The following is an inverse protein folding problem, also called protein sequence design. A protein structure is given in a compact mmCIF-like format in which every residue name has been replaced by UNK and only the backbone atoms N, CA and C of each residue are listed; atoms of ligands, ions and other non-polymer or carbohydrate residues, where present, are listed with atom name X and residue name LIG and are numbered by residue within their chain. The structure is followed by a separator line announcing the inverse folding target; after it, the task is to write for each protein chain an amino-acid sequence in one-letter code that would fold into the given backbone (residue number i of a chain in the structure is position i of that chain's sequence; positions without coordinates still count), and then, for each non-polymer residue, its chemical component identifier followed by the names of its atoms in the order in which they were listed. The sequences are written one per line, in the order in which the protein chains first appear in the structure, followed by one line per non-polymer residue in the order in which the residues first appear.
data_IF_462199978345
#
_entry.id   IF_462199978345
#
_cell.length_a   1.000
_cell.length_b   1.000
_cell.length_c   1.000
_cell.angle_alpha   90.00
_cell.angle_beta   90.00
_cell.angle_gamma   90.00
#
_symmetry.space_group_name_H-M   'P 1'
#
loop_
_entity.id
_entity.type
_entity.pdbx_description
1 polymer ?
2 non-polymer ?
3 non-polymer ?
4 non-polymer ?
5 water ?
#
# COMPACT_ATOMS: atom_id res chain seq x y z
N UNK A 2 -36.66 -15.42 -0.97
CA UNK A 2 -36.07 -14.35 -1.85
C UNK A 2 -35.22 -13.29 -1.11
N UNK A 3 -34.02 -13.00 -1.65
CA UNK A 3 -33.09 -11.99 -1.11
C UNK A 3 -32.91 -10.76 -2.02
N UNK A 4 -33.61 -9.66 -1.71
CA UNK A 4 -33.55 -8.39 -2.45
C UNK A 4 -32.35 -7.50 -2.12
N UNK A 5 -32.24 -6.35 -2.81
CA UNK A 5 -31.10 -5.43 -2.66
C UNK A 5 -31.02 -4.77 -1.28
N UNK A 6 -32.16 -4.39 -0.76
CA UNK A 6 -32.24 -3.78 0.56
C UNK A 6 -31.86 -4.81 1.65
N UNK A 7 -32.36 -6.04 1.51
CA UNK A 7 -31.95 -7.16 2.32
C UNK A 7 -30.46 -7.41 2.22
N UNK A 8 -29.94 -7.42 1.00
CA UNK A 8 -28.50 -7.52 0.81
C UNK A 8 -27.75 -6.40 1.51
N UNK A 9 -28.27 -5.17 1.48
CA UNK A 9 -27.63 -4.05 2.19
C UNK A 9 -27.58 -4.35 3.68
N UNK A 10 -28.71 -4.80 4.22
CA UNK A 10 -28.78 -5.21 5.63
C UNK A 10 -27.81 -6.33 6.01
N UNK A 11 -27.76 -7.36 5.16
CA UNK A 11 -26.88 -8.48 5.37
C UNK A 11 -25.38 -8.07 5.47
N UNK A 12 -24.92 -7.22 4.56
CA UNK A 12 -23.56 -6.71 4.67
C UNK A 12 -23.31 -5.87 5.89
N UNK A 13 -24.29 -5.07 6.32
CA UNK A 13 -24.12 -4.29 7.55
C UNK A 13 -23.80 -5.24 8.70
N UNK A 14 -24.57 -6.33 8.78
CA UNK A 14 -24.45 -7.38 9.80
C UNK A 14 -23.09 -8.08 9.74
N UNK A 15 -22.65 -8.47 8.55
CA UNK A 15 -21.37 -9.15 8.40
C UNK A 15 -20.23 -8.21 8.70
N UNK A 16 -20.39 -6.93 8.30
CA UNK A 16 -19.40 -5.87 8.63
C UNK A 16 -19.23 -5.72 10.14
N UNK A 17 -20.36 -5.58 10.86
CA UNK A 17 -20.33 -5.52 12.32
C UNK A 17 -19.62 -6.74 12.96
N UNK A 18 -20.04 -7.97 12.63
CA UNK A 18 -19.38 -9.18 13.11
C UNK A 18 -17.88 -9.22 12.84
N UNK A 19 -17.51 -8.89 11.61
CA UNK A 19 -16.11 -8.92 11.18
C UNK A 19 -15.24 -8.00 12.02
N UNK A 20 -15.75 -6.80 12.26
CA UNK A 20 -15.04 -5.85 13.08
C UNK A 20 -14.78 -6.42 14.47
N UNK A 21 -15.77 -7.09 15.03
CA UNK A 21 -15.62 -7.72 16.35
C UNK A 21 -14.65 -8.89 16.33
N UNK A 22 -14.77 -9.73 15.32
CA UNK A 22 -13.86 -10.85 15.13
C UNK A 22 -12.40 -10.37 15.07
N UNK A 23 -12.16 -9.27 14.37
CA UNK A 23 -10.82 -8.78 14.13
C UNK A 23 -10.25 -8.23 15.44
N UNK A 24 -11.04 -7.42 16.11
CA UNK A 24 -10.69 -6.92 17.42
C UNK A 24 -10.23 -8.03 18.37
N UNK A 25 -10.97 -9.14 18.42
CA UNK A 25 -10.60 -10.20 19.35
C UNK A 25 -9.41 -11.03 18.90
N UNK A 26 -9.12 -11.05 17.60
CA UNK A 26 -8.05 -11.85 17.01
C UNK A 26 -6.70 -11.13 16.99
N UNK A 27 -6.73 -9.83 16.77
CA UNK A 27 -5.50 -9.04 16.67
C UNK A 27 -4.51 -9.27 17.82
N UNK A 28 -4.97 -9.30 19.10
CA UNK A 28 -3.99 -9.53 20.19
C UNK A 28 -3.22 -10.86 20.15
N UNK A 29 -3.69 -11.83 19.35
CA UNK A 29 -2.99 -13.09 19.10
C UNK A 29 -1.72 -12.97 18.25
N UNK A 30 -1.58 -11.91 17.46
CA UNK A 30 -0.45 -11.79 16.54
C UNK A 30 0.81 -11.41 17.29
N UNK A 31 1.82 -12.26 17.26
CA UNK A 31 3.01 -12.05 18.10
C UNK A 31 4.16 -11.50 17.27
N UNK A 32 4.01 -10.28 16.75
CA UNK A 32 5.10 -9.62 16.01
C UNK A 32 4.97 -9.62 14.51
N UNK A 33 5.24 -8.46 13.90
CA UNK A 33 5.25 -8.28 12.44
C UNK A 33 6.54 -7.55 12.05
N UNK A 34 7.21 -8.05 11.02
CA UNK A 34 8.33 -7.39 10.43
C UNK A 34 7.84 -6.54 9.26
N UNK A 35 8.30 -5.29 9.18
CA UNK A 35 7.93 -4.43 8.06
C UNK A 35 9.16 -3.80 7.44
N UNK A 36 9.26 -3.89 6.12
CA UNK A 36 10.44 -3.45 5.40
C UNK A 36 10.04 -3.27 3.95
N UNK A 37 10.75 -2.44 3.17
CA UNK A 37 11.95 -1.72 3.59
C UNK A 37 11.73 -0.22 3.65
N UNK A 38 10.66 0.28 3.03
CA UNK A 38 10.49 1.73 2.87
C UNK A 38 9.79 2.51 3.98
N UNK A 39 10.57 3.37 4.64
CA UNK A 39 10.08 4.33 5.64
C UNK A 39 10.64 5.71 5.32
N UNK A 40 9.78 6.72 5.32
CA UNK A 40 10.20 8.08 5.11
C UNK A 40 9.28 9.10 5.81
N UNK A 41 9.44 10.38 5.45
CA UNK A 41 8.58 11.45 5.95
C UNK A 41 7.63 11.90 4.84
N UNK A 42 6.35 12.03 5.16
CA UNK A 42 5.37 12.57 4.24
C UNK A 42 4.97 13.96 4.65
N UNK A 43 5.21 14.91 3.75
CA UNK A 43 4.94 16.30 3.98
C UNK A 43 3.71 16.63 3.12
N UNK A 44 2.60 16.88 3.80
CA UNK A 44 1.31 16.98 3.14
C UNK A 44 0.85 18.42 2.97
N UNK A 45 0.65 18.82 1.71
CA UNK A 45 0.08 20.12 1.38
C UNK A 45 -1.32 19.91 0.82
N UNK A 46 -2.27 20.68 1.31
CA UNK A 46 -3.62 20.67 0.74
C UNK A 46 -3.67 21.80 -0.27
N UNK A 47 -3.72 21.43 -1.55
CA UNK A 47 -3.57 22.41 -2.62
C UNK A 47 -4.60 23.51 -2.56
N UNK A 48 -4.17 24.67 -3.01
CA UNK A 48 -5.01 25.81 -3.04
C UNK A 48 -4.99 26.36 -4.45
N UNK A 49 -6.18 26.50 -5.05
CA UNK A 49 -6.31 27.03 -6.41
C UNK A 49 -5.47 28.28 -6.60
N UNK A 50 -5.75 29.28 -5.75
CA UNK A 50 -5.08 30.56 -5.81
C UNK A 50 -3.56 30.41 -5.80
N UNK A 51 -3.04 29.62 -4.85
CA UNK A 51 -1.59 29.49 -4.64
C UNK A 51 -0.95 28.84 -5.86
N UNK A 52 -1.53 27.70 -6.27
CA UNK A 52 -1.05 26.92 -7.41
C UNK A 52 -0.94 27.76 -8.68
N UNK A 53 -2.04 28.38 -9.08
CA UNK A 53 -2.04 29.32 -10.21
C UNK A 53 -0.91 30.36 -10.18
N UNK A 54 -0.72 31.05 -9.06
CA UNK A 54 0.36 32.03 -8.93
C UNK A 54 1.71 31.42 -9.32
N UNK A 55 1.90 30.17 -8.90
CA UNK A 55 3.19 29.49 -9.01
C UNK A 55 3.49 29.10 -10.44
N UNK A 56 2.50 28.47 -11.07
CA UNK A 56 2.53 28.18 -12.51
C UNK A 56 2.86 29.46 -13.30
N UNK A 57 2.04 30.50 -13.10
CA UNK A 57 2.23 31.83 -13.67
C UNK A 57 3.65 32.39 -13.51
N UNK A 58 4.24 32.25 -12.32
CA UNK A 58 5.57 32.82 -12.08
C UNK A 58 6.64 32.11 -12.90
N UNK A 59 6.52 30.79 -13.01
CA UNK A 59 7.55 29.97 -13.66
C UNK A 59 7.40 29.98 -15.19
N UNK A 60 6.17 30.25 -15.64
CA UNK A 60 5.84 30.26 -17.07
C UNK A 60 4.75 29.24 -17.35
N UNK A 61 3.52 29.73 -17.53
CA UNK A 61 2.32 28.88 -17.71
C UNK A 61 2.42 28.00 -18.97
N UNK A 62 3.02 28.58 -20.01
CA UNK A 62 3.33 27.92 -21.28
C UNK A 62 4.05 26.61 -21.03
N UNK A 63 5.30 26.72 -20.60
CA UNK A 63 6.15 25.57 -20.28
C UNK A 63 5.40 24.55 -19.40
N UNK A 64 4.71 25.02 -18.37
CA UNK A 64 4.01 24.12 -17.45
C UNK A 64 2.94 23.32 -18.20
N UNK A 65 2.18 24.02 -19.04
CA UNK A 65 1.12 23.35 -19.80
C UNK A 65 1.65 22.38 -20.85
N UNK A 66 2.80 22.72 -21.46
CA UNK A 66 3.50 21.78 -22.34
C UNK A 66 3.80 20.47 -21.61
N UNK A 67 4.34 20.58 -20.39
CA UNK A 67 4.77 19.42 -19.59
C UNK A 67 3.60 18.48 -19.27
N UNK A 68 2.39 19.03 -19.15
CA UNK A 68 1.22 18.18 -18.89
C UNK A 68 1.02 17.12 -19.98
N UNK A 69 1.33 17.50 -21.23
CA UNK A 69 1.21 16.61 -22.39
C UNK A 69 2.46 15.77 -22.68
N UNK A 70 3.64 16.33 -22.41
CA UNK A 70 4.94 15.64 -22.51
C UNK A 70 5.54 15.25 -21.15
N UNK A 71 4.82 14.45 -20.33
CA UNK A 71 5.31 14.18 -18.98
C UNK A 71 6.71 13.54 -18.95
N UNK A 72 7.67 14.16 -18.24
CA UNK A 72 8.96 13.48 -18.05
C UNK A 72 8.82 12.27 -17.14
N UNK A 73 9.91 11.57 -16.96
CA UNK A 73 9.95 10.37 -16.13
C UNK A 73 10.27 10.79 -14.68
N UNK A 74 11.07 11.85 -14.55
CA UNK A 74 11.45 12.45 -13.26
C UNK A 74 11.60 13.98 -13.30
N UNK A 75 11.48 14.62 -12.13
CA UNK A 75 11.45 16.09 -12.02
C UNK A 75 12.87 16.67 -12.04
N UNK A 76 13.10 17.67 -12.87
CA UNK A 76 14.43 18.29 -13.03
C UNK A 76 14.38 19.81 -13.04
N UNK A 77 13.17 20.33 -12.83
CA UNK A 77 12.90 21.77 -12.86
C UNK A 77 11.54 22.01 -12.21
N UNK A 78 11.28 23.25 -11.85
CA UNK A 78 10.03 23.61 -11.18
C UNK A 78 8.83 23.37 -12.11
N UNK A 79 9.02 23.72 -13.38
CA UNK A 79 8.04 23.45 -14.44
C UNK A 79 7.59 22.02 -14.44
N UNK A 80 8.56 21.09 -14.44
CA UNK A 80 8.20 19.67 -14.47
C UNK A 80 7.45 19.25 -13.19
N UNK A 81 7.73 19.91 -12.07
CA UNK A 81 7.02 19.65 -10.81
C UNK A 81 5.56 20.08 -10.90
N UNK A 82 5.36 21.32 -11.33
CA UNK A 82 4.04 21.90 -11.40
C UNK A 82 3.25 21.26 -12.54
N UNK A 83 3.95 20.93 -13.63
CA UNK A 83 3.37 20.16 -14.74
C UNK A 83 2.88 18.82 -14.23
N UNK A 84 3.71 18.14 -13.45
CA UNK A 84 3.32 16.87 -12.85
C UNK A 84 2.09 16.99 -11.97
N UNK A 85 1.98 18.10 -11.24
CA UNK A 85 0.87 18.29 -10.30
C UNK A 85 -0.44 18.53 -11.05
N UNK A 86 -0.39 19.45 -12.01
CA UNK A 86 -1.54 19.76 -12.88
C UNK A 86 -1.97 18.52 -13.66
N UNK A 87 -1.00 17.80 -14.23
CA UNK A 87 -1.28 16.53 -14.89
C UNK A 87 -2.03 15.58 -13.95
N UNK A 88 -1.64 15.58 -12.69
CA UNK A 88 -2.24 14.64 -11.74
C UNK A 88 -3.67 15.05 -11.49
N UNK A 89 -3.91 16.36 -11.47
CA UNK A 89 -5.25 16.90 -11.31
C UNK A 89 -6.13 16.57 -12.53
N UNK A 90 -5.68 16.95 -13.73
CA UNK A 90 -6.37 16.61 -14.97
C UNK A 90 -6.78 15.14 -15.04
N UNK A 91 -5.84 14.24 -14.80
CA UNK A 91 -6.13 12.82 -14.96
C UNK A 91 -6.78 12.23 -13.73
N UNK A 92 -6.98 13.05 -12.71
CA UNK A 92 -7.49 12.59 -11.40
C UNK A 92 -6.73 11.40 -10.86
N UNK A 93 -5.41 11.42 -11.05
CA UNK A 93 -4.56 10.21 -10.95
C UNK A 93 -3.47 10.27 -9.84
N UNK A 94 -3.34 9.20 -9.07
CA UNK A 94 -2.18 9.01 -8.16
C UNK A 94 -0.91 8.93 -9.02
N UNK A 95 0.00 9.86 -8.79
CA UNK A 95 1.29 9.86 -9.48
C UNK A 95 2.43 10.18 -8.50
N UNK A 96 3.62 9.72 -8.86
CA UNK A 96 4.80 9.96 -8.05
C UNK A 96 6.06 10.04 -8.90
N UNK A 97 6.71 11.20 -8.86
CA UNK A 97 7.94 11.43 -9.61
C UNK A 97 9.08 11.78 -8.71
N UNK A 98 10.24 11.22 -9.04
CA UNK A 98 11.46 11.43 -8.28
C UNK A 98 12.01 12.83 -8.55
N UNK A 99 12.61 13.44 -7.53
CA UNK A 99 13.11 14.79 -7.69
C UNK A 99 14.63 14.78 -7.70
N UNK A 100 15.21 14.83 -8.88
CA UNK A 100 16.65 14.80 -8.99
C UNK A 100 17.28 16.14 -8.70
N UNK A 101 16.58 17.21 -9.05
CA UNK A 101 17.15 18.55 -8.99
C UNK A 101 17.24 19.12 -7.58
N UNK A 102 18.41 19.64 -7.24
CA UNK A 102 18.63 20.29 -5.96
C UNK A 102 17.76 21.53 -5.83
N UNK A 103 17.74 22.34 -6.88
CA UNK A 103 17.02 23.61 -6.84
C UNK A 103 15.53 23.38 -6.57
N UNK A 104 15.01 22.27 -7.08
CA UNK A 104 13.62 21.96 -6.90
C UNK A 104 13.38 21.51 -5.47
N UNK A 105 14.29 20.73 -4.90
CA UNK A 105 14.19 20.31 -3.49
C UNK A 105 14.10 21.54 -2.57
N UNK A 106 14.94 22.54 -2.82
CA UNK A 106 14.83 23.83 -2.16
C UNK A 106 13.47 24.49 -2.36
N UNK A 107 12.90 24.34 -3.57
CA UNK A 107 11.60 24.93 -3.88
C UNK A 107 10.48 24.21 -3.14
N UNK A 108 10.62 22.90 -3.06
CA UNK A 108 9.68 22.08 -2.37
C UNK A 108 9.63 22.47 -0.90
N UNK A 109 10.81 22.58 -0.27
CA UNK A 109 10.88 22.90 1.14
C UNK A 109 10.34 24.32 1.41
N UNK A 110 10.60 25.26 0.52
CA UNK A 110 10.04 26.60 0.72
C UNK A 110 8.55 26.62 0.61
N UNK A 111 8.02 25.90 -0.37
CA UNK A 111 6.60 25.90 -0.57
C UNK A 111 5.92 25.27 0.62
N UNK A 112 6.59 24.32 1.26
CA UNK A 112 6.21 23.89 2.60
C UNK A 112 5.12 22.84 2.64
N UNK A 113 4.50 22.69 3.82
CA UNK A 113 3.47 21.67 4.04
C UNK A 113 2.56 22.04 5.15
N UNK A 114 1.43 21.36 5.22
CA UNK A 114 0.39 21.67 6.19
C UNK A 114 0.42 20.66 7.31
N UNK A 115 0.96 19.49 7.03
CA UNK A 115 0.89 18.40 7.97
C UNK A 115 2.05 17.47 7.70
N UNK A 116 2.56 16.89 8.77
CA UNK A 116 3.65 15.97 8.64
C UNK A 116 3.19 14.62 9.19
N UNK A 117 3.40 13.57 8.40
CA UNK A 117 3.00 12.22 8.75
C UNK A 117 4.12 11.24 8.44
N UNK A 118 4.08 10.08 9.08
CA UNK A 118 4.96 8.98 8.75
C UNK A 118 4.68 8.64 7.29
N UNK A 119 5.72 8.23 6.55
CA UNK A 119 5.58 7.94 5.12
C UNK A 119 6.26 6.63 4.74
N UNK A 120 6.23 6.31 3.45
CA UNK A 120 6.64 4.98 2.98
C UNK A 120 5.66 3.88 3.38
N UNK A 121 5.67 2.78 2.64
CA UNK A 121 4.73 1.69 2.86
C UNK A 121 4.92 0.97 4.21
N UNK A 122 6.16 0.56 4.50
CA UNK A 122 6.51 -0.02 5.80
C UNK A 122 6.23 0.94 6.97
N UNK A 123 6.57 2.22 6.78
CA UNK A 123 6.34 3.27 7.80
C UNK A 123 4.86 3.42 8.14
N UNK A 124 4.06 3.69 7.14
CA UNK A 124 2.62 3.76 7.33
C UNK A 124 2.09 2.49 7.95
N UNK A 125 2.52 1.33 7.43
CA UNK A 125 2.03 0.06 8.01
C UNK A 125 2.42 -0.10 9.48
N UNK A 126 3.61 0.39 9.82
CA UNK A 126 4.12 0.33 11.18
C UNK A 126 3.26 1.12 12.15
N UNK A 127 2.99 2.38 11.81
CA UNK A 127 2.13 3.19 12.66
C UNK A 127 0.80 2.52 12.90
N UNK A 128 0.25 1.91 11.84
CA UNK A 128 -1.06 1.31 11.92
C UNK A 128 -1.02 0.06 12.78
N UNK A 129 -0.06 -0.83 12.51
CA UNK A 129 -0.06 -2.15 13.13
C UNK A 129 0.33 -2.07 14.59
N UNK A 130 1.31 -1.22 14.88
CA UNK A 130 1.84 -1.09 16.22
C UNK A 130 1.07 -0.06 17.01
N UNK A 131 0.85 1.09 16.40
CA UNK A 131 0.20 2.21 17.05
C UNK A 131 -1.28 2.05 17.25
N UNK A 132 -2.00 1.62 16.20
CA UNK A 132 -3.44 1.47 16.30
C UNK A 132 -3.79 0.05 16.78
N UNK A 133 -3.27 -0.97 16.09
CA UNK A 133 -3.63 -2.37 16.45
C UNK A 133 -2.84 -2.93 17.62
N UNK A 134 -1.73 -2.30 17.98
CA UNK A 134 -0.91 -2.73 19.15
C UNK A 134 -0.23 -4.09 18.96
N UNK A 135 -0.06 -4.50 17.71
CA UNK A 135 0.73 -5.68 17.38
C UNK A 135 2.21 -5.32 17.46
N UNK A 136 2.99 -6.03 18.29
CA UNK A 136 4.41 -5.67 18.37
C UNK A 136 4.98 -5.68 16.98
N UNK A 137 5.66 -4.60 16.62
CA UNK A 137 6.10 -4.33 15.27
C UNK A 137 7.58 -3.96 15.19
N UNK A 138 8.29 -4.60 14.27
CA UNK A 138 9.67 -4.26 13.94
C UNK A 138 9.69 -3.69 12.53
N UNK A 139 10.25 -2.48 12.40
CA UNK A 139 10.19 -1.72 11.13
C UNK A 139 11.58 -1.30 10.69
N UNK A 140 11.85 -1.42 9.38
CA UNK A 140 13.06 -0.91 8.78
C UNK A 140 12.96 0.57 8.59
N UNK A 141 13.96 1.30 9.10
CA UNK A 141 13.99 2.77 8.96
C UNK A 141 15.36 3.20 8.46
N UNK A 142 15.45 3.43 7.16
CA UNK A 142 16.75 3.65 6.51
C UNK A 142 17.55 4.80 7.13
N UNK A 143 16.84 5.82 7.60
CA UNK A 143 17.46 7.03 8.15
C UNK A 143 16.52 7.55 9.25
N UNK A 144 17.04 7.72 10.47
CA UNK A 144 16.21 8.03 11.62
C UNK A 144 16.60 9.30 12.40
N UNK A 145 16.52 10.48 11.75
CA UNK A 145 16.65 11.73 12.50
C UNK A 145 15.43 12.00 13.37
N UNK A 146 15.55 12.96 14.30
CA UNK A 146 14.48 13.29 15.26
C UNK A 146 13.13 13.45 14.58
N UNK A 147 13.09 14.16 13.46
CA UNK A 147 11.85 14.47 12.79
C UNK A 147 11.18 13.22 12.23
N UNK A 148 12.00 12.26 11.77
CA UNK A 148 11.56 10.95 11.30
C UNK A 148 10.99 10.12 12.44
N UNK A 149 11.84 9.86 13.43
CA UNK A 149 11.52 9.09 14.61
C UNK A 149 10.22 9.47 15.34
N UNK A 150 9.95 10.76 15.42
CA UNK A 150 8.83 11.27 16.22
C UNK A 150 7.50 11.16 15.53
N UNK A 151 7.51 10.96 14.22
CA UNK A 151 6.28 10.68 13.50
C UNK A 151 5.72 9.31 13.85
N UNK A 152 6.52 8.42 14.42
CA UNK A 152 5.99 7.17 14.98
C UNK A 152 5.11 7.44 16.22
N UNK A 153 3.94 6.84 16.26
CA UNK A 153 3.06 6.97 17.43
C UNK A 153 3.58 6.11 18.57
N UNK A 154 3.09 6.36 19.77
CA UNK A 154 3.44 5.56 20.91
C UNK A 154 2.87 4.15 20.76
N UNK A 155 3.68 3.16 21.09
CA UNK A 155 3.18 1.79 21.14
C UNK A 155 4.30 0.82 20.89
N UNK A 156 3.97 -0.48 20.75
CA UNK A 156 5.00 -1.46 20.54
C UNK A 156 5.55 -1.42 19.10
N UNK A 157 6.15 -0.31 18.73
CA UNK A 157 6.90 -0.15 17.48
C UNK A 157 8.40 -0.13 17.76
N UNK A 158 9.14 -0.99 17.05
CA UNK A 158 10.56 -1.16 17.36
C UNK A 158 11.42 -1.14 16.11
N UNK A 159 12.65 -0.66 16.31
CA UNK A 159 13.73 -0.81 15.33
C UNK A 159 14.85 -1.61 15.97
N UNK A 160 15.51 -2.47 15.17
CA UNK A 160 16.60 -3.29 15.68
C UNK A 160 17.88 -2.48 15.77
N UNK A 161 18.64 -2.65 16.83
CA UNK A 161 19.93 -2.00 16.91
C UNK A 161 21.00 -2.91 17.54
N UNK A 162 22.18 -2.95 16.91
CA UNK A 162 23.34 -3.66 17.45
C UNK A 162 23.96 -2.94 18.66
N UNK A 163 23.95 -3.58 19.82
CA UNK A 163 24.75 -3.15 20.97
C UNK A 163 25.63 -4.33 21.40
N UNK A 164 26.88 -4.35 20.92
CA UNK A 164 27.74 -5.52 21.08
C UNK A 164 27.34 -6.57 20.05
N UNK A 165 27.40 -7.84 20.43
CA UNK A 165 26.87 -8.93 19.59
C UNK A 165 25.36 -9.03 19.78
N UNK A 166 24.88 -8.38 20.84
CA UNK A 166 23.48 -8.36 21.21
C UNK A 166 22.69 -7.44 20.26
N UNK A 167 21.54 -7.93 19.81
CA UNK A 167 20.62 -7.14 19.03
C UNK A 167 19.47 -6.71 19.95
N UNK A 168 19.25 -5.40 20.04
CA UNK A 168 18.21 -4.84 20.89
C UNK A 168 17.07 -4.29 20.07
N UNK A 169 15.86 -4.37 20.62
CA UNK A 169 14.67 -3.79 20.02
C UNK A 169 14.24 -2.55 20.81
N UNK A 170 14.44 -1.39 20.22
CA UNK A 170 14.09 -0.13 20.88
C UNK A 170 13.07 0.68 20.07
N UNK A 171 12.31 1.54 20.74
CA UNK A 171 11.41 2.48 20.05
C UNK A 171 12.22 3.43 19.19
N UNK A 172 11.68 3.86 18.03
CA UNK A 172 12.43 4.74 17.14
C UNK A 172 12.93 6.02 17.81
N UNK A 173 12.11 6.60 18.68
CA UNK A 173 12.53 7.82 19.38
C UNK A 173 13.75 7.58 20.28
N UNK A 174 14.13 6.32 20.48
CA UNK A 174 15.30 5.97 21.30
C UNK A 174 16.47 5.53 20.45
N UNK A 175 16.34 5.65 19.13
CA UNK A 175 17.41 5.28 18.19
C UNK A 175 17.65 6.42 17.20
N UNK A 176 17.35 7.63 17.63
CA UNK A 176 17.58 8.81 16.82
C UNK A 176 19.06 8.90 16.48
N UNK A 177 19.35 9.15 15.21
CA UNK A 177 20.72 9.40 14.75
C UNK A 177 20.75 10.68 13.97
N UNK A 178 21.94 11.22 13.78
CA UNK A 178 22.14 12.36 12.90
C UNK A 178 22.20 11.88 11.46
N UNK A 179 21.03 11.65 10.88
CA UNK A 179 20.90 11.13 9.51
C UNK A 179 19.94 11.99 8.67
N UNK A 180 19.73 11.61 7.41
CA UNK A 180 18.95 12.43 6.48
C UNK A 180 17.44 12.34 6.63
N UNK A 181 16.79 13.50 6.48
CA UNK A 181 15.33 13.53 6.32
C UNK A 181 14.97 13.06 4.93
N UNK A 182 14.21 11.98 4.85
CA UNK A 182 13.73 11.50 3.55
C UNK A 182 12.30 12.01 3.29
N UNK A 183 12.20 13.18 2.65
CA UNK A 183 10.89 13.85 2.50
C UNK A 183 10.18 13.47 1.19
N UNK A 184 8.94 13.05 1.31
CA UNK A 184 8.07 12.89 0.15
C UNK A 184 7.06 13.99 0.25
N UNK A 185 6.99 14.82 -0.78
CA UNK A 185 6.06 15.93 -0.80
C UNK A 185 4.75 15.52 -1.45
N UNK A 186 3.68 15.59 -0.68
CA UNK A 186 2.38 15.04 -1.03
C UNK A 186 1.35 16.15 -1.26
N UNK A 187 0.87 16.24 -2.50
CA UNK A 187 -0.06 17.30 -2.87
C UNK A 187 -1.47 16.75 -3.08
N UNK A 188 -2.28 16.84 -2.02
CA UNK A 188 -3.65 16.35 -2.05
C UNK A 188 -4.61 17.35 -2.70
N UNK A 189 -5.53 16.83 -3.51
CA UNK A 189 -6.63 17.64 -4.07
C UNK A 189 -7.92 16.87 -4.03
N UNK A 190 -9.05 17.57 -3.79
CA UNK A 190 -10.40 16.93 -3.75
C UNK A 190 -11.07 16.81 -5.13
N UNK A 191 -12.09 15.93 -5.23
CA UNK A 191 -13.05 15.96 -6.36
C UNK A 191 -13.41 17.40 -6.73
N UNK A 192 -13.19 17.79 -7.98
CA UNK A 192 -13.63 19.09 -8.46
C UNK A 192 -12.64 20.20 -8.26
N UNK A 193 -11.48 19.88 -7.67
CA UNK A 193 -10.43 20.89 -7.53
C UNK A 193 -10.14 21.46 -8.92
N UNK A 194 -10.01 22.78 -9.01
CA UNK A 194 -9.83 23.39 -10.31
C UNK A 194 -8.73 24.44 -10.33
N UNK A 195 -7.84 24.32 -11.29
CA UNK A 195 -6.80 25.27 -11.46
C UNK A 195 -6.78 25.66 -12.91
N UNK A 196 -6.96 26.94 -13.17
CA UNK A 196 -7.10 27.42 -14.53
C UNK A 196 -8.36 26.82 -15.12
N UNK A 197 -8.20 25.89 -16.05
CA UNK A 197 -9.32 25.28 -16.73
C UNK A 197 -9.21 23.80 -16.61
N UNK A 198 -8.42 23.32 -15.66
CA UNK A 198 -8.29 21.90 -15.42
C UNK A 198 -9.08 21.65 -14.15
N UNK A 199 -9.92 20.62 -14.18
CA UNK A 199 -10.63 20.22 -12.98
C UNK A 199 -10.34 18.78 -12.69
N UNK A 200 -10.33 18.42 -11.41
CA UNK A 200 -10.07 17.06 -11.00
C UNK A 200 -11.35 16.27 -11.10
N UNK A 201 -11.29 15.14 -11.82
CA UNK A 201 -12.38 14.18 -11.93
C UNK A 201 -12.59 13.39 -10.63
N UNK A 202 -11.49 12.91 -10.06
CA UNK A 202 -11.51 12.18 -8.79
C UNK A 202 -10.49 12.84 -7.84
N UNK A 203 -10.63 12.58 -6.54
CA UNK A 203 -9.65 13.00 -5.53
C UNK A 203 -8.36 12.18 -5.69
N UNK A 204 -7.22 12.86 -5.73
CA UNK A 204 -5.90 12.18 -5.68
C UNK A 204 -4.76 13.08 -5.21
N UNK A 205 -3.54 12.54 -5.24
CA UNK A 205 -2.32 13.27 -4.85
C UNK A 205 -1.17 13.07 -5.81
N UNK A 206 -0.36 14.11 -5.96
CA UNK A 206 0.92 14.00 -6.62
C UNK A 206 2.01 13.98 -5.54
N UNK A 207 2.96 13.06 -5.69
CA UNK A 207 4.06 12.89 -4.78
C UNK A 207 5.37 13.24 -5.50
N UNK A 208 6.00 14.32 -5.02
CA UNK A 208 7.33 14.71 -5.42
C UNK A 208 8.33 14.05 -4.46
N UNK A 209 8.93 12.96 -4.91
CA UNK A 209 9.78 12.09 -4.10
C UNK A 209 11.22 12.59 -4.05
N UNK A 210 11.61 13.11 -2.89
CA UNK A 210 12.92 13.76 -2.68
C UNK A 210 13.83 12.89 -1.81
N UNK A 211 13.75 11.59 -2.01
CA UNK A 211 14.29 10.60 -1.08
C UNK A 211 15.27 9.66 -1.80
N UNK A 212 16.55 9.85 -1.51
CA UNK A 212 17.63 9.15 -2.21
C UNK A 212 17.92 7.75 -1.68
N UNK A 213 17.39 7.40 -0.51
CA UNK A 213 17.71 6.12 0.12
C UNK A 213 16.73 5.05 -0.24
N UNK A 214 15.45 5.36 -0.13
CA UNK A 214 14.46 4.39 -0.46
C UNK A 214 14.47 4.15 -1.96
N UNK A 215 14.94 5.16 -2.72
CA UNK A 215 15.10 5.03 -4.17
C UNK A 215 15.93 3.83 -4.57
N UNK A 216 16.96 3.50 -3.79
CA UNK A 216 17.84 2.37 -4.12
C UNK A 216 17.67 1.20 -3.15
N UNK A 217 16.73 1.33 -2.22
CA UNK A 217 16.55 0.34 -1.16
C UNK A 217 17.83 0.05 -0.34
N UNK A 218 18.48 1.11 0.13
CA UNK A 218 19.54 0.96 1.14
C UNK A 218 19.00 0.34 2.42
N UNK A 219 19.70 -0.68 2.92
CA UNK A 219 19.28 -1.41 4.13
C UNK A 219 20.22 -1.14 5.30
N UNK A 220 19.68 -1.05 6.51
CA UNK A 220 20.52 -0.86 7.71
C UNK A 220 21.35 -2.09 7.96
N UNK A 221 22.50 -1.87 8.59
CA UNK A 221 23.37 -2.92 9.10
C UNK A 221 22.58 -4.10 9.68
N UNK A 222 21.65 -3.78 10.59
CA UNK A 222 20.94 -4.78 11.37
C UNK A 222 20.19 -5.75 10.51
N UNK A 223 19.56 -5.21 9.47
CA UNK A 223 18.84 -6.03 8.49
C UNK A 223 19.77 -6.86 7.59
N UNK A 224 20.92 -6.31 7.21
CA UNK A 224 21.90 -7.07 6.44
C UNK A 224 22.55 -8.17 7.28
N UNK A 225 23.13 -7.80 8.42
CA UNK A 225 23.90 -8.73 9.25
C UNK A 225 23.09 -9.53 10.28
N UNK A 226 21.95 -8.99 10.73
CA UNK A 226 21.20 -9.65 11.79
C UNK A 226 19.78 -10.02 11.43
N UNK A 227 19.53 -10.37 10.17
CA UNK A 227 18.17 -10.59 9.77
C UNK A 227 17.57 -11.77 10.51
N UNK A 228 18.41 -12.73 10.83
CA UNK A 228 17.94 -13.94 11.47
C UNK A 228 17.44 -13.68 12.89
N UNK A 229 18.23 -12.96 13.67
CA UNK A 229 17.85 -12.63 15.03
C UNK A 229 16.55 -11.81 15.05
N UNK A 230 16.36 -10.95 14.03
CA UNK A 230 15.16 -10.12 13.90
C UNK A 230 13.99 -11.06 13.65
N UNK A 231 14.20 -12.05 12.78
CA UNK A 231 13.17 -13.00 12.36
C UNK A 231 12.61 -13.82 13.53
N UNK A 232 13.47 -14.20 14.47
CA UNK A 232 13.03 -14.96 15.66
C UNK A 232 11.98 -14.22 16.49
N UNK A 233 11.80 -12.93 16.22
CA UNK A 233 10.89 -12.09 16.98
C UNK A 233 9.49 -11.93 16.41
N UNK A 234 9.26 -12.35 15.18
CA UNK A 234 7.97 -12.13 14.53
C UNK A 234 7.29 -13.40 14.03
N UNK A 235 6.01 -13.32 13.74
CA UNK A 235 5.26 -14.38 13.10
C UNK A 235 4.87 -13.98 11.68
N UNK A 236 4.77 -12.67 11.45
CA UNK A 236 4.39 -12.11 10.16
C UNK A 236 5.46 -11.20 9.60
N UNK A 237 5.53 -11.11 8.28
CA UNK A 237 6.34 -10.11 7.60
C UNK A 237 5.62 -9.57 6.37
N UNK A 238 5.71 -8.26 6.18
CA UNK A 238 5.18 -7.59 5.00
C UNK A 238 6.29 -6.79 4.35
N UNK A 239 6.52 -7.10 3.07
CA UNK A 239 7.63 -6.56 2.30
C UNK A 239 7.11 -5.67 1.17
N UNK A 240 7.63 -4.45 1.16
CA UNK A 240 7.31 -3.50 0.11
C UNK A 240 8.52 -2.63 -0.27
N UNK A 241 8.33 -1.79 -1.29
CA UNK A 241 9.32 -0.76 -1.67
C UNK A 241 10.24 -1.13 -2.81
N UNK A 242 10.12 -2.35 -3.33
CA UNK A 242 11.03 -2.84 -4.36
C UNK A 242 10.69 -2.35 -5.78
N UNK A 243 9.54 -1.71 -5.93
CA UNK A 243 9.08 -1.22 -7.24
C UNK A 243 10.00 -0.15 -7.84
N UNK A 244 10.74 0.53 -6.98
CA UNK A 244 11.65 1.60 -7.40
C UNK A 244 12.81 1.11 -8.24
N UNK A 245 13.15 -0.17 -8.13
CA UNK A 245 14.42 -0.67 -8.67
C UNK A 245 14.50 -0.62 -10.18
N UNK A 246 15.62 -0.10 -10.68
CA UNK A 246 15.93 -0.08 -12.10
C UNK A 246 16.88 -1.22 -12.41
N UNK A 247 16.91 -1.66 -13.66
CA UNK A 247 17.82 -2.72 -14.07
C UNK A 247 19.26 -2.25 -13.93
N UNK A 248 19.52 -1.02 -14.36
CA UNK A 248 20.87 -0.46 -14.39
C UNK A 248 20.95 0.92 -13.76
N UNK A 249 22.07 1.23 -13.14
CA UNK A 249 22.28 2.56 -12.62
C UNK A 249 23.54 3.15 -13.24
N UNK A 250 23.62 4.49 -13.31
CA UNK A 250 24.83 5.07 -13.88
C UNK A 250 26.10 4.70 -13.11
N UNK A 251 25.96 4.19 -11.88
CA UNK A 251 27.15 3.86 -11.10
C UNK A 251 27.61 2.42 -11.26
N UNK A 252 27.01 1.71 -12.22
CA UNK A 252 27.44 0.34 -12.52
C UNK A 252 26.76 -0.72 -11.67
N UNK A 253 25.99 -0.29 -10.67
CA UNK A 253 25.25 -1.26 -9.87
C UNK A 253 23.97 -1.72 -10.58
N UNK A 254 23.39 -2.82 -10.13
CA UNK A 254 22.21 -3.40 -10.77
C UNK A 254 21.16 -3.75 -9.72
N UNK A 255 19.93 -4.02 -10.15
CA UNK A 255 18.84 -4.43 -9.26
C UNK A 255 19.20 -5.70 -8.50
N UNK A 256 20.05 -6.53 -9.10
CA UNK A 256 20.46 -7.80 -8.49
C UNK A 256 21.10 -7.68 -7.11
N UNK A 257 21.79 -6.57 -6.87
CA UNK A 257 22.44 -6.31 -5.59
C UNK A 257 21.40 -6.40 -4.48
N UNK A 258 20.26 -5.73 -4.68
CA UNK A 258 19.17 -5.70 -3.72
C UNK A 258 18.35 -6.98 -3.69
N UNK A 259 17.95 -7.50 -4.86
CA UNK A 259 17.09 -8.70 -4.87
C UNK A 259 17.79 -9.95 -4.31
N UNK A 260 19.10 -10.07 -4.50
CA UNK A 260 19.79 -11.21 -3.91
C UNK A 260 19.65 -11.16 -2.40
N UNK A 261 19.74 -9.95 -1.85
CA UNK A 261 19.63 -9.76 -0.41
C UNK A 261 18.20 -10.02 0.05
N UNK A 262 17.22 -9.50 -0.69
CA UNK A 262 15.80 -9.76 -0.37
C UNK A 262 15.50 -11.24 -0.37
N UNK A 263 16.06 -11.97 -1.34
CA UNK A 263 15.84 -13.41 -1.43
C UNK A 263 16.40 -14.17 -0.21
N UNK A 264 17.58 -13.77 0.27
CA UNK A 264 18.14 -14.31 1.53
C UNK A 264 17.17 -14.13 2.69
N UNK A 265 16.58 -12.95 2.79
CA UNK A 265 15.59 -12.64 3.79
C UNK A 265 14.42 -13.58 3.72
N UNK A 266 13.90 -13.79 2.51
CA UNK A 266 12.79 -14.71 2.30
C UNK A 266 13.13 -16.13 2.70
N UNK A 267 14.37 -16.54 2.43
CA UNK A 267 14.83 -17.87 2.83
C UNK A 267 14.86 -18.03 4.33
N UNK A 268 15.28 -16.96 5.01
CA UNK A 268 15.30 -16.95 6.46
C UNK A 268 13.86 -16.96 6.96
N UNK A 269 13.05 -16.02 6.50
CA UNK A 269 11.63 -16.00 6.88
C UNK A 269 10.98 -17.38 6.74
N UNK A 270 11.24 -18.03 5.62
CA UNK A 270 10.71 -19.35 5.36
C UNK A 270 11.23 -20.45 6.29
N UNK A 271 12.53 -20.44 6.58
CA UNK A 271 13.08 -21.34 7.60
C UNK A 271 12.37 -21.26 8.96
N UNK A 272 11.81 -20.10 9.29
CA UNK A 272 11.13 -19.93 10.57
C UNK A 272 9.64 -19.99 10.43
N UNK A 273 9.17 -20.34 9.24
CA UNK A 273 7.74 -20.45 9.00
C UNK A 273 7.00 -19.11 9.23
N UNK A 274 7.73 -17.99 9.08
CA UNK A 274 7.11 -16.69 9.19
C UNK A 274 6.27 -16.53 7.93
N UNK A 275 5.03 -16.06 8.08
CA UNK A 275 4.18 -15.83 6.91
C UNK A 275 4.42 -14.41 6.34
N UNK A 276 4.62 -14.34 5.04
CA UNK A 276 5.06 -13.10 4.42
C UNK A 276 4.13 -12.65 3.34
N UNK A 277 3.90 -11.34 3.29
CA UNK A 277 3.07 -10.73 2.28
C UNK A 277 3.89 -9.73 1.49
N UNK A 278 3.83 -9.85 0.17
CA UNK A 278 4.46 -8.87 -0.74
C UNK A 278 3.46 -7.86 -1.32
N UNK A 279 3.72 -6.56 -1.09
CA UNK A 279 3.00 -5.51 -1.80
C UNK A 279 3.62 -5.34 -3.19
N UNK A 280 2.93 -5.76 -4.22
CA UNK A 280 3.52 -5.76 -5.55
C UNK A 280 3.16 -4.48 -6.32
N UNK A 281 3.65 -3.35 -5.82
CA UNK A 281 3.40 -2.04 -6.42
C UNK A 281 3.85 -1.99 -7.88
N UNK A 282 3.21 -1.14 -8.67
CA UNK A 282 3.60 -1.05 -10.07
C UNK A 282 5.12 -0.85 -10.24
N UNK A 283 5.73 -1.73 -11.01
CA UNK A 283 7.16 -1.72 -11.23
C UNK A 283 7.41 -1.38 -12.68
N UNK A 284 7.88 -0.16 -12.94
CA UNK A 284 8.01 0.35 -14.29
C UNK A 284 9.01 -0.46 -15.12
N UNK A 285 10.08 -0.93 -14.48
CA UNK A 285 11.14 -1.64 -15.21
C UNK A 285 10.74 -3.08 -15.48
N UNK A 286 10.61 -3.44 -16.76
CA UNK A 286 10.18 -4.79 -17.15
C UNK A 286 11.05 -5.91 -16.53
N UNK A 287 12.37 -5.80 -16.68
CA UNK A 287 13.26 -6.85 -16.16
C UNK A 287 13.09 -7.01 -14.65
N UNK A 288 13.06 -5.91 -13.93
CA UNK A 288 12.80 -6.01 -12.50
C UNK A 288 11.44 -6.67 -12.22
N UNK A 289 10.38 -6.25 -12.92
CA UNK A 289 9.03 -6.82 -12.66
C UNK A 289 9.05 -8.35 -12.76
N UNK A 290 9.69 -8.83 -13.82
CA UNK A 290 9.92 -10.23 -14.08
C UNK A 290 10.67 -10.90 -12.95
N UNK A 291 11.77 -10.29 -12.50
CA UNK A 291 12.51 -10.83 -11.36
C UNK A 291 11.63 -10.92 -10.10
N UNK A 292 10.78 -9.91 -9.87
CA UNK A 292 9.88 -9.94 -8.72
C UNK A 292 8.86 -11.07 -8.81
N UNK A 293 8.32 -11.31 -10.01
CA UNK A 293 7.39 -12.40 -10.23
C UNK A 293 8.06 -13.74 -9.87
N UNK A 294 9.31 -13.92 -10.30
CA UNK A 294 10.06 -15.15 -9.98
C UNK A 294 10.34 -15.35 -8.50
N UNK A 295 10.24 -14.27 -7.72
CA UNK A 295 10.42 -14.35 -6.28
C UNK A 295 9.13 -14.77 -5.60
N UNK A 296 8.02 -14.54 -6.29
CA UNK A 296 6.68 -14.75 -5.71
C UNK A 296 6.44 -16.12 -5.06
N UNK A 297 6.99 -17.20 -5.61
CA UNK A 297 6.81 -18.48 -4.91
C UNK A 297 7.33 -18.52 -3.45
N UNK A 298 8.28 -17.63 -3.12
CA UNK A 298 8.89 -17.62 -1.78
C UNK A 298 8.07 -16.84 -0.77
N UNK A 299 7.05 -16.12 -1.25
CA UNK A 299 6.12 -15.41 -0.39
C UNK A 299 4.90 -16.25 -0.10
N UNK A 300 4.27 -16.00 1.05
CA UNK A 300 3.00 -16.61 1.39
C UNK A 300 1.88 -15.93 0.62
N UNK A 301 1.94 -14.61 0.62
CA UNK A 301 0.84 -13.78 0.16
C UNK A 301 1.30 -12.63 -0.73
N UNK A 302 0.43 -12.19 -1.63
CA UNK A 302 0.73 -11.01 -2.40
C UNK A 302 -0.51 -10.09 -2.44
N UNK A 303 -0.28 -8.77 -2.38
CA UNK A 303 -1.37 -7.79 -2.54
C UNK A 303 -1.21 -7.04 -3.84
N UNK A 304 -2.32 -6.72 -4.50
CA UNK A 304 -2.24 -5.96 -5.78
C UNK A 304 -3.54 -5.29 -6.19
N UNK A 305 -3.43 -4.29 -7.06
CA UNK A 305 -4.60 -3.63 -7.68
C UNK A 305 -4.74 -4.00 -9.16
N UNK A 306 -5.62 -3.31 -9.86
CA UNK A 306 -5.82 -3.57 -11.29
C UNK A 306 -4.55 -3.41 -12.13
N UNK A 307 -3.83 -2.29 -12.04
CA UNK A 307 -2.73 -2.08 -12.99
C UNK A 307 -1.58 -3.02 -12.65
N UNK A 308 -1.44 -3.31 -11.37
CA UNK A 308 -0.46 -4.28 -10.95
C UNK A 308 -0.76 -5.68 -11.47
N UNK A 309 -2.03 -6.10 -11.35
CA UNK A 309 -2.37 -7.43 -11.78
C UNK A 309 -2.16 -7.53 -13.28
N UNK A 310 -2.60 -6.48 -13.97
CA UNK A 310 -2.53 -6.44 -15.41
C UNK A 310 -1.06 -6.43 -15.83
N UNK A 311 -0.22 -5.67 -15.12
CA UNK A 311 1.19 -5.60 -15.54
C UNK A 311 1.88 -6.95 -15.39
N UNK A 312 1.47 -7.69 -14.37
CA UNK A 312 1.94 -9.07 -14.21
C UNK A 312 1.45 -9.99 -15.32
N UNK A 313 0.18 -9.94 -15.67
CA UNK A 313 -0.34 -10.73 -16.78
C UNK A 313 0.44 -10.48 -18.08
N UNK A 314 0.88 -9.23 -18.26
CA UNK A 314 1.54 -8.76 -19.48
C UNK A 314 2.90 -9.42 -19.66
N UNK A 315 3.63 -9.64 -18.56
CA UNK A 315 4.98 -10.22 -18.66
C UNK A 315 5.02 -11.73 -18.67
N UNK A 316 3.96 -12.38 -18.24
CA UNK A 316 3.93 -13.83 -18.41
C UNK A 316 3.31 -14.19 -19.75
N UNK A 317 3.02 -13.16 -20.55
CA UNK A 317 2.51 -13.33 -21.91
C UNK A 317 1.01 -13.52 -22.08
N UNK A 318 0.22 -12.89 -21.21
CA UNK A 318 -1.22 -12.94 -21.31
C UNK A 318 -1.80 -11.54 -21.49
N UNK A 319 -1.63 -10.99 -22.68
CA UNK A 319 -2.01 -9.59 -22.94
C UNK A 319 -3.50 -9.38 -23.10
N UNK A 320 -4.19 -10.41 -23.61
CA UNK A 320 -5.64 -10.36 -23.72
C UNK A 320 -6.21 -10.20 -22.32
N UNK A 321 -5.83 -11.11 -21.43
CA UNK A 321 -6.24 -11.00 -20.04
C UNK A 321 -5.80 -9.69 -19.39
N UNK A 322 -4.55 -9.27 -19.61
CA UNK A 322 -4.04 -8.01 -19.06
C UNK A 322 -4.93 -6.81 -19.41
N UNK A 323 -5.30 -6.70 -20.69
CA UNK A 323 -6.13 -5.57 -21.12
C UNK A 323 -7.51 -5.59 -20.44
N UNK A 324 -8.10 -6.78 -20.35
CA UNK A 324 -9.38 -6.98 -19.66
C UNK A 324 -9.33 -6.67 -18.15
N UNK A 325 -8.21 -7.00 -17.50
CA UNK A 325 -8.06 -6.68 -16.07
C UNK A 325 -8.01 -5.17 -15.91
N UNK A 326 -7.33 -4.53 -16.85
CA UNK A 326 -7.11 -3.08 -16.83
C UNK A 326 -8.42 -2.35 -17.16
N UNK A 327 -9.30 -3.02 -17.91
CA UNK A 327 -10.67 -2.55 -18.18
C UNK A 327 -11.63 -2.76 -17.00
N UNK A 328 -11.15 -3.37 -15.91
CA UNK A 328 -11.95 -3.54 -14.70
C UNK A 328 -12.94 -4.71 -14.66
N UNK A 329 -12.90 -5.59 -15.65
CA UNK A 329 -13.76 -6.79 -15.71
C UNK A 329 -13.52 -7.77 -14.58
N UNK A 330 -14.42 -7.79 -13.60
CA UNK A 330 -14.23 -8.62 -12.41
C UNK A 330 -13.89 -10.11 -12.71
N UNK A 331 -14.59 -10.74 -13.64
CA UNK A 331 -14.30 -12.14 -13.99
C UNK A 331 -12.94 -12.31 -14.66
N UNK A 332 -12.51 -11.28 -15.37
CA UNK A 332 -11.14 -11.28 -15.84
C UNK A 332 -10.17 -11.15 -14.65
N UNK A 333 -10.52 -10.31 -13.67
CA UNK A 333 -9.66 -10.19 -12.51
C UNK A 333 -9.51 -11.55 -11.86
N UNK A 334 -10.64 -12.24 -11.67
CA UNK A 334 -10.63 -13.58 -11.09
C UNK A 334 -9.77 -14.58 -11.88
N UNK A 335 -9.87 -14.59 -13.21
CA UNK A 335 -9.00 -15.46 -14.03
C UNK A 335 -7.53 -15.12 -13.87
N UNK A 336 -7.22 -13.82 -13.87
CA UNK A 336 -5.84 -13.37 -13.66
C UNK A 336 -5.29 -13.83 -12.31
N UNK A 337 -6.11 -13.79 -11.26
CA UNK A 337 -5.66 -14.25 -9.94
C UNK A 337 -5.36 -15.74 -9.96
N UNK A 338 -6.21 -16.50 -10.65
CA UNK A 338 -6.00 -17.92 -10.79
C UNK A 338 -4.76 -18.26 -11.62
N UNK A 339 -4.56 -17.54 -12.72
CA UNK A 339 -3.36 -17.71 -13.55
C UNK A 339 -2.11 -17.44 -12.69
N UNK A 340 -2.15 -16.35 -11.94
CA UNK A 340 -1.04 -15.95 -11.10
C UNK A 340 -0.72 -17.04 -10.06
N UNK A 341 -1.77 -17.54 -9.40
CA UNK A 341 -1.63 -18.65 -8.49
C UNK A 341 -1.12 -19.93 -9.18
N UNK A 342 -1.59 -20.22 -10.39
CA UNK A 342 -1.07 -21.37 -11.14
C UNK A 342 0.43 -21.20 -11.39
N UNK A 343 0.84 -19.97 -11.67
CA UNK A 343 2.20 -19.72 -12.09
C UNK A 343 3.16 -19.82 -10.94
N UNK A 344 2.70 -19.42 -9.76
CA UNK A 344 3.60 -19.21 -8.63
C UNK A 344 3.41 -20.19 -7.50
N UNK A 345 2.22 -20.78 -7.39
CA UNK A 345 1.89 -21.61 -6.27
C UNK A 345 1.77 -20.87 -4.94
N UNK A 346 1.61 -19.54 -4.99
CA UNK A 346 1.49 -18.70 -3.79
C UNK A 346 0.21 -19.04 -3.01
N UNK A 347 0.25 -18.95 -1.68
CA UNK A 347 -0.91 -19.34 -0.86
C UNK A 347 -2.10 -18.41 -1.04
N UNK A 348 -1.81 -17.11 -1.15
CA UNK A 348 -2.82 -16.06 -1.03
C UNK A 348 -2.56 -14.86 -1.96
N UNK A 349 -3.63 -14.39 -2.61
CA UNK A 349 -3.58 -13.21 -3.42
C UNK A 349 -4.72 -12.29 -2.97
N UNK A 350 -4.34 -11.10 -2.50
CA UNK A 350 -5.30 -10.08 -2.13
C UNK A 350 -5.34 -8.98 -3.18
N UNK A 351 -6.50 -8.85 -3.82
CA UNK A 351 -6.68 -7.87 -4.87
C UNK A 351 -7.60 -6.81 -4.34
N UNK A 352 -7.28 -5.54 -4.58
CA UNK A 352 -8.18 -4.44 -4.18
C UNK A 352 -8.36 -3.51 -5.33
N UNK A 353 -9.55 -2.93 -5.44
CA UNK A 353 -9.84 -1.92 -6.45
C UNK A 353 -10.85 -0.95 -5.83
N UNK A 354 -11.40 -0.02 -6.61
CA UNK A 354 -12.45 0.87 -6.12
C UNK A 354 -13.73 0.05 -5.98
N UNK A 355 -14.25 -0.03 -4.76
CA UNK A 355 -15.59 -0.59 -4.54
C UNK A 355 -15.68 -2.04 -4.07
N UNK A 356 -14.60 -2.81 -4.22
CA UNK A 356 -14.57 -4.22 -3.79
C UNK A 356 -13.15 -4.80 -3.67
N UNK A 357 -12.99 -5.80 -2.79
CA UNK A 357 -11.74 -6.59 -2.70
C UNK A 357 -11.99 -8.06 -3.05
N UNK A 358 -10.91 -8.76 -3.41
CA UNK A 358 -10.97 -10.19 -3.63
C UNK A 358 -9.78 -10.82 -2.94
N UNK A 359 -9.97 -11.99 -2.33
CA UNK A 359 -8.83 -12.81 -1.89
C UNK A 359 -8.96 -14.28 -2.31
N UNK A 360 -7.97 -14.74 -3.08
CA UNK A 360 -7.89 -16.10 -3.56
C UNK A 360 -6.86 -16.75 -2.68
N UNK A 361 -7.18 -17.95 -2.19
CA UNK A 361 -6.37 -18.63 -1.18
C UNK A 361 -6.43 -20.14 -1.42
N UNK A 362 -5.32 -20.81 -1.14
CA UNK A 362 -5.26 -22.29 -1.23
C UNK A 362 -5.93 -22.94 -0.04
N UNK A 363 -5.95 -22.24 1.09
CA UNK A 363 -6.69 -22.66 2.28
C UNK A 363 -8.09 -22.02 2.34
N UNK A 364 -8.87 -22.40 3.36
CA UNK A 364 -10.31 -22.07 3.40
C UNK A 364 -10.75 -21.50 4.74
N UNK A 365 -11.90 -20.82 4.76
CA UNK A 365 -12.47 -20.26 6.00
C UNK A 365 -13.03 -18.85 5.84
N UNK A 366 -14.01 -18.50 6.66
CA UNK A 366 -14.64 -17.17 6.66
C UNK A 366 -13.67 -16.06 7.10
N UNK A 367 -12.62 -16.47 7.81
CA UNK A 367 -11.62 -15.51 8.30
C UNK A 367 -11.12 -14.67 7.14
N UNK A 368 -10.95 -15.28 5.97
CA UNK A 368 -10.51 -14.55 4.79
C UNK A 368 -11.48 -13.40 4.50
N UNK A 369 -12.77 -13.69 4.48
CA UNK A 369 -13.77 -12.65 4.25
C UNK A 369 -13.78 -11.59 5.34
N UNK A 370 -13.80 -12.00 6.62
CA UNK A 370 -13.89 -11.04 7.74
C UNK A 370 -12.70 -10.05 7.77
N UNK A 371 -11.54 -10.55 7.36
CA UNK A 371 -10.34 -9.78 7.25
C UNK A 371 -10.48 -8.73 6.12
N UNK A 372 -10.95 -9.17 4.96
CA UNK A 372 -11.35 -8.22 3.92
C UNK A 372 -12.31 -7.15 4.49
N UNK A 373 -13.29 -7.56 5.28
CA UNK A 373 -14.23 -6.61 5.82
C UNK A 373 -13.57 -5.66 6.83
N UNK A 374 -12.67 -6.19 7.64
CA UNK A 374 -11.95 -5.38 8.60
C UNK A 374 -11.14 -4.32 7.85
N UNK A 375 -10.44 -4.76 6.81
CA UNK A 375 -9.56 -3.89 6.06
C UNK A 375 -10.35 -2.77 5.33
N UNK A 376 -11.51 -3.15 4.81
CA UNK A 376 -12.41 -2.22 4.15
C UNK A 376 -12.81 -1.09 5.09
N UNK A 377 -13.11 -1.43 6.34
CA UNK A 377 -13.41 -0.43 7.39
C UNK A 377 -12.17 0.41 7.73
N UNK A 378 -11.01 -0.22 7.84
CA UNK A 378 -9.81 0.52 8.17
C UNK A 378 -9.54 1.53 7.06
N UNK A 379 -9.70 1.11 5.82
CA UNK A 379 -9.47 1.98 4.67
C UNK A 379 -10.43 3.14 4.76
N UNK A 380 -11.70 2.86 4.96
CA UNK A 380 -12.69 3.92 5.04
C UNK A 380 -12.37 4.90 6.18
N UNK A 381 -12.01 4.37 7.34
CA UNK A 381 -11.68 5.20 8.51
C UNK A 381 -10.46 6.10 8.24
N UNK A 382 -9.45 5.55 7.57
CA UNK A 382 -8.26 6.29 7.19
C UNK A 382 -8.64 7.42 6.24
N UNK A 383 -9.51 7.15 5.26
CA UNK A 383 -9.96 8.19 4.35
C UNK A 383 -10.74 9.33 5.05
N UNK A 384 -11.61 8.97 6.00
CA UNK A 384 -12.34 9.95 6.80
C UNK A 384 -11.44 10.82 7.67
N UNK A 385 -10.55 10.19 8.43
CA UNK A 385 -9.78 10.90 9.46
C UNK A 385 -8.40 11.31 8.97
N UNK A 386 -7.97 10.80 7.82
CA UNK A 386 -6.66 11.14 7.25
C UNK A 386 -5.54 10.35 7.89
N UNK A 387 -5.51 10.35 9.21
CA UNK A 387 -4.54 9.52 9.95
C UNK A 387 -5.21 8.86 11.13
N UNK A 388 -4.88 7.60 11.38
CA UNK A 388 -5.52 6.81 12.42
C UNK A 388 -4.71 6.78 13.70
N UNK A 389 -5.39 6.70 14.84
CA UNK A 389 -4.73 6.76 16.13
C UNK A 389 -5.28 5.76 17.16
N UNK A 390 -6.57 5.45 17.05
CA UNK A 390 -7.20 4.52 17.97
C UNK A 390 -8.08 3.57 17.21
N UNK A 391 -7.97 2.30 17.56
CA UNK A 391 -8.75 1.28 16.92
C UNK A 391 -10.25 1.63 16.92
N UNK A 392 -10.72 2.29 17.98
CA UNK A 392 -12.12 2.67 18.09
C UNK A 392 -12.57 3.62 16.97
N UNK A 393 -11.63 4.36 16.38
CA UNK A 393 -11.97 5.22 15.24
C UNK A 393 -12.43 4.40 14.05
N UNK A 394 -11.97 3.16 13.96
CA UNK A 394 -12.37 2.27 12.87
C UNK A 394 -13.85 1.90 12.99
N UNK A 395 -14.37 1.85 14.21
CA UNK A 395 -15.79 1.61 14.45
C UNK A 395 -16.65 2.68 13.75
N UNK A 396 -16.06 3.86 13.55
CA UNK A 396 -16.79 4.97 12.93
C UNK A 396 -17.13 4.70 11.48
N UNK A 397 -16.30 3.88 10.83
CA UNK A 397 -16.47 3.55 9.44
C UNK A 397 -17.72 2.70 9.19
N UNK A 398 -18.30 2.14 10.26
CA UNK A 398 -19.50 1.31 10.11
C UNK A 398 -20.66 2.07 9.51
N UNK A 399 -20.64 3.39 9.62
CA UNK A 399 -21.78 4.18 9.14
C UNK A 399 -21.58 4.72 7.72
N UNK A 400 -20.39 4.54 7.16
CA UNK A 400 -20.17 4.83 5.75
C UNK A 400 -20.94 3.79 4.93
N UNK A 401 -21.84 4.22 4.02
CA UNK A 401 -22.53 3.19 3.24
C UNK A 401 -21.61 2.30 2.42
N UNK A 402 -21.97 1.03 2.38
CA UNK A 402 -21.30 0.04 1.56
C UNK A 402 -21.63 0.37 0.11
N UNK A 403 -20.62 0.29 -0.73
CA UNK A 403 -20.80 0.49 -2.16
C UNK A 403 -21.95 -0.39 -2.76
N UNK A 404 -23.00 0.26 -3.25
CA UNK A 404 -24.18 -0.43 -3.76
C UNK A 404 -23.93 -1.23 -5.04
N UNK A 405 -23.04 -0.74 -5.90
CA UNK A 405 -22.68 -1.39 -7.16
C UNK A 405 -21.99 -2.73 -6.90
N UNK A 406 -21.07 -2.75 -5.93
CA UNK A 406 -20.42 -4.01 -5.57
C UNK A 406 -21.41 -5.01 -4.95
N UNK A 407 -22.38 -4.51 -4.18
CA UNK A 407 -23.37 -5.41 -3.62
C UNK A 407 -24.12 -6.09 -4.74
N UNK A 408 -24.49 -5.33 -5.78
CA UNK A 408 -25.25 -5.86 -6.91
C UNK A 408 -24.35 -6.78 -7.73
N UNK A 409 -23.09 -6.41 -7.86
CA UNK A 409 -22.13 -7.17 -8.63
C UNK A 409 -22.06 -8.61 -8.14
N UNK A 410 -22.24 -8.80 -6.83
CA UNK A 410 -22.14 -10.12 -6.23
C UNK A 410 -23.16 -11.11 -6.79
N UNK A 411 -24.29 -10.62 -7.26
CA UNK A 411 -25.27 -11.47 -7.91
C UNK A 411 -24.66 -12.18 -9.11
N UNK A 412 -23.74 -11.50 -9.76
CA UNK A 412 -23.09 -12.07 -10.92
C UNK A 412 -22.14 -13.18 -10.49
N UNK A 413 -21.52 -13.02 -9.32
CA UNK A 413 -20.62 -14.02 -8.75
C UNK A 413 -21.38 -15.28 -8.31
N UNK A 414 -22.56 -15.10 -7.75
CA UNK A 414 -23.39 -16.22 -7.41
C UNK A 414 -23.82 -17.06 -8.62
N UNK A 415 -24.13 -16.42 -9.73
CA UNK A 415 -24.50 -17.14 -10.94
C UNK A 415 -23.34 -17.91 -11.54
N UNK A 416 -22.12 -17.40 -11.41
CA UNK A 416 -21.00 -18.01 -12.10
C UNK A 416 -20.30 -19.07 -11.25
N UNK A 417 -20.22 -18.81 -9.96
CA UNK A 417 -19.53 -19.66 -9.03
C UNK A 417 -20.52 -20.12 -8.01
N UNK A 418 -20.10 -21.01 -7.15
CA UNK A 418 -21.01 -21.59 -6.20
C UNK A 418 -21.47 -20.52 -5.26
N UNK A 419 -20.70 -20.30 -4.21
CA UNK A 419 -21.04 -19.42 -3.09
C UNK A 419 -21.70 -20.23 -2.03
N UNK A 420 -20.90 -20.58 -1.04
CA UNK A 420 -21.34 -21.41 0.09
C UNK A 420 -21.73 -20.54 1.27
N UNK A 421 -21.34 -19.28 1.21
CA UNK A 421 -21.67 -18.32 2.23
C UNK A 421 -21.52 -16.97 1.58
N UNK A 422 -22.13 -15.94 2.16
CA UNK A 422 -22.07 -14.60 1.60
C UNK A 422 -20.64 -14.18 1.47
N UNK A 423 -20.26 -13.73 0.27
CA UNK A 423 -18.90 -13.31 -0.01
C UNK A 423 -17.88 -14.45 -0.01
N UNK A 424 -18.34 -15.69 -0.08
CA UNK A 424 -17.42 -16.84 0.00
C UNK A 424 -17.68 -17.92 -1.05
N UNK A 425 -16.66 -18.14 -1.87
CA UNK A 425 -16.76 -19.07 -2.99
C UNK A 425 -15.76 -20.23 -2.89
N UNK A 426 -16.26 -21.44 -3.15
CA UNK A 426 -15.43 -22.64 -3.25
C UNK A 426 -15.04 -22.93 -4.67
N UNK A 427 -13.75 -23.19 -4.87
CA UNK A 427 -13.27 -23.83 -6.08
C UNK A 427 -12.63 -25.16 -5.65
N UNK A 428 -12.23 -25.97 -6.62
CA UNK A 428 -11.71 -27.31 -6.34
C UNK A 428 -10.58 -27.36 -5.31
N UNK A 429 -9.58 -26.49 -5.44
CA UNK A 429 -8.52 -26.42 -4.42
C UNK A 429 -8.19 -25.03 -3.94
N UNK A 430 -9.14 -24.13 -4.15
CA UNK A 430 -9.00 -22.73 -3.76
C UNK A 430 -10.32 -22.19 -3.19
N UNK A 431 -10.20 -21.13 -2.38
CA UNK A 431 -11.35 -20.36 -1.96
C UNK A 431 -11.20 -18.93 -2.50
N UNK A 432 -12.33 -18.34 -2.89
CA UNK A 432 -12.38 -16.96 -3.30
C UNK A 432 -13.31 -16.22 -2.35
N UNK A 433 -12.80 -15.15 -1.74
CA UNK A 433 -13.57 -14.29 -0.85
C UNK A 433 -13.81 -13.02 -1.61
N UNK A 434 -14.98 -12.43 -1.40
CA UNK A 434 -15.33 -11.17 -2.06
C UNK A 434 -16.03 -10.28 -1.08
N UNK A 435 -15.73 -8.99 -1.16
CA UNK A 435 -16.30 -8.02 -0.25
C UNK A 435 -16.65 -6.69 -0.95
N UNK A 436 -17.89 -6.21 -0.78
CA UNK A 436 -18.19 -4.87 -1.27
C UNK A 436 -17.62 -3.88 -0.27
N UNK A 437 -16.89 -2.87 -0.73
CA UNK A 437 -16.21 -1.99 0.22
C UNK A 437 -16.96 -0.72 0.59
N UNK A 438 -16.33 0.08 1.45
CA UNK A 438 -16.90 1.34 1.94
C UNK A 438 -16.11 2.52 1.42
N UNK A 439 -16.64 3.16 0.36
CA UNK A 439 -15.99 4.26 -0.33
C UNK A 439 -16.38 5.56 0.35
N UNK A 440 -15.38 6.32 0.83
CA UNK A 440 -15.67 7.60 1.49
C UNK A 440 -15.74 8.70 0.44
N UNK A 441 -16.90 9.34 0.36
CA UNK A 441 -17.14 10.41 -0.62
C UNK A 441 -16.15 11.60 -0.55
N UNK A 442 -16.00 12.21 0.64
CA UNK A 442 -15.09 13.32 0.78
C UNK A 442 -13.93 13.03 1.71
N UNK A 443 -12.93 12.29 1.21
CA UNK A 443 -11.86 11.87 2.10
C UNK A 443 -10.98 13.03 2.54
N UNK A 444 -10.53 12.99 3.80
CA UNK A 444 -9.54 13.93 4.29
C UNK A 444 -8.21 13.84 3.51
N UNK A 445 -7.70 12.62 3.29
CA UNK A 445 -6.46 12.39 2.53
C UNK A 445 -6.55 11.09 1.73
N UNK A 446 -5.72 10.96 0.69
CA UNK A 446 -5.69 9.71 -0.10
C UNK A 446 -4.43 8.87 0.12
N UNK A 447 -3.40 9.46 0.71
CA UNK A 447 -2.14 8.73 0.87
C UNK A 447 -2.30 7.61 1.90
N UNK A 448 -1.76 6.45 1.57
CA UNK A 448 -1.68 5.35 2.54
C UNK A 448 -2.88 4.45 2.61
N UNK A 449 -3.89 4.65 1.75
CA UNK A 449 -5.11 3.84 1.85
C UNK A 449 -4.76 2.39 1.50
N UNK A 450 -4.04 2.23 0.40
CA UNK A 450 -3.61 0.91 -0.02
C UNK A 450 -2.88 0.16 1.08
N UNK A 451 -1.93 0.83 1.72
CA UNK A 451 -1.12 0.21 2.79
C UNK A 451 -1.99 -0.33 3.90
N UNK A 452 -3.03 0.44 4.22
CA UNK A 452 -3.98 0.13 5.26
C UNK A 452 -4.80 -1.10 4.88
N UNK A 453 -5.09 -1.24 3.59
CA UNK A 453 -5.91 -2.34 3.08
C UNK A 453 -5.18 -3.68 3.18
N UNK A 454 -3.99 -3.73 2.61
CA UNK A 454 -3.25 -4.96 2.54
C UNK A 454 -2.83 -5.49 3.90
N UNK A 455 -2.26 -4.59 4.71
CA UNK A 455 -1.76 -4.93 6.01
C UNK A 455 -2.92 -5.32 6.94
N UNK A 456 -4.05 -4.61 6.85
CA UNK A 456 -5.16 -4.94 7.69
C UNK A 456 -5.71 -6.31 7.40
N UNK A 457 -5.89 -6.68 6.13
CA UNK A 457 -6.43 -8.01 5.83
C UNK A 457 -5.43 -9.09 6.25
N UNK A 458 -4.18 -8.90 5.86
CA UNK A 458 -3.17 -9.91 6.12
C UNK A 458 -3.04 -10.22 7.61
N UNK A 459 -2.90 -9.20 8.46
CA UNK A 459 -2.66 -9.46 9.87
C UNK A 459 -3.91 -9.93 10.57
N UNK A 460 -5.07 -9.32 10.32
CA UNK A 460 -6.25 -9.76 11.04
C UNK A 460 -6.64 -11.18 10.59
N UNK A 461 -6.43 -11.52 9.32
CA UNK A 461 -6.71 -12.90 8.84
C UNK A 461 -5.89 -13.91 9.63
N UNK A 462 -4.58 -13.66 9.71
CA UNK A 462 -3.67 -14.52 10.43
C UNK A 462 -4.13 -14.72 11.85
N UNK A 463 -4.41 -13.61 12.53
CA UNK A 463 -4.89 -13.64 13.92
C UNK A 463 -6.15 -14.48 14.12
N UNK A 464 -7.09 -14.35 13.18
CA UNK A 464 -8.38 -15.04 13.25
C UNK A 464 -8.23 -16.52 12.97
N UNK A 465 -7.25 -16.87 12.12
CA UNK A 465 -7.00 -18.27 11.78
C UNK A 465 -6.23 -19.07 12.83
N UNK A 466 -5.44 -18.39 13.67
CA UNK A 466 -4.75 -19.08 14.76
C UNK A 466 -5.73 -19.92 15.55
N UNK A 467 -5.52 -21.23 15.53
CA UNK A 467 -6.26 -22.14 16.39
C UNK A 467 -5.60 -22.09 17.78
#
# INVERSE_FOLDING_TARGET
MKESLKDRIRLWKRLYVNAFENALNAIPNVKGVLLAYNTNIDAIKYLDKDDLEKRVTEIGKEKVFEIIENPPEKISSIEELLGGILRSIKLGKAMEWFVESEEVRRYLREWGWDELRIGGQAGIMANLLGGVYRIPTIVHVPQNPKLQAELFVDGPIYVPVFEGNKLKLVHPKDAIAEEEELIHYIYEFPRGFQVFDVQAPRENRFIANADDYNARVYMRREFREGFEEITRNVELAIISGLQVLKEYYPDGTTYRDVLDRVESHLNILNRYNVKSHFEFAYTANRRVREALVELLPKFTSVGLNEVELASIMEIIGDEELAKEVLEGHIFSVIDAMNVLMDETGIERIHFHTYGYYLALTQYRGEEVRDALLFASLAAAAKAMKGNLERIEQIRDALSVPTNERAIVLEEELEKEFTEFENGLIDMVDRQLAFVPTKIVASPKSTVGIGDTISSSAFVSEFGMRKR
#
